data_IF_631976312744
#
_entry.id   IF_631976312744
#
_cell.length_a   1.000
_cell.length_b   1.000
_cell.length_c   1.000
_cell.angle_alpha   90.00
_cell.angle_beta   90.00
_cell.angle_gamma   90.00
#
_symmetry.space_group_name_H-M   'P 1'
#
loop_
_entity.id
_entity.type
_entity.pdbx_description
1 polymer ?
#
# COMPACT_ATOMS: atom_id res chain seq x y z
N UNK A 1 -1.09 -10.66 21.42
CA UNK A 1 -1.57 -10.01 21.78
C UNK A 1 -2.83 -10.26 22.28
N UNK A 2 -2.76 -10.13 23.44
CA UNK A 2 -3.99 -9.85 24.59
C UNK A 2 -4.47 -8.79 24.42
N UNK A 3 -6.04 -8.20 23.81
CA UNK A 3 -6.89 -7.21 23.81
C UNK A 3 -7.48 -7.03 25.19
N UNK A 4 -7.39 -5.52 25.56
CA UNK A 4 -7.80 -5.41 26.54
C UNK A 4 -9.10 -3.36 26.49
N UNK A 5 -9.17 -3.41 27.30
CA UNK A 5 -9.99 -2.03 27.66
C UNK A 5 -9.16 -0.96 28.02
N UNK A 6 -9.58 -0.07 27.49
CA UNK A 6 -8.92 1.33 27.92
C UNK A 6 -9.74 2.40 28.32
N UNK A 7 -9.57 2.96 29.47
CA UNK A 7 -10.34 4.48 29.57
C UNK A 7 -9.78 5.40 28.74
N UNK A 8 -10.45 5.51 28.00
CA UNK A 8 -10.26 7.27 27.38
C UNK A 8 -9.48 8.56 27.96
N UNK A 9 -9.61 8.75 28.72
CA UNK A 9 -9.04 9.48 29.66
C UNK A 9 -7.29 8.68 30.27
N UNK A 10 -7.42 7.65 30.08
CA UNK A 10 -5.71 7.49 30.16
C UNK A 10 -4.65 7.42 28.66
N UNK A 11 -5.29 7.79 27.38
CA UNK A 11 -5.19 8.27 26.48
C UNK A 11 -3.73 9.14 26.64
N UNK A 12 -4.02 10.18 26.98
CA UNK A 12 -3.06 11.29 27.11
C UNK A 12 -1.90 11.05 27.91
N UNK A 13 -2.14 10.09 28.70
CA UNK A 13 -0.28 9.55 29.23
C UNK A 13 0.16 8.86 28.16
N UNK A 14 -0.10 8.41 27.26
CA UNK A 14 0.56 7.46 26.48
C UNK A 14 2.03 7.91 25.50
N UNK A 15 2.21 8.02 24.86
CA UNK A 15 3.39 7.80 24.35
C UNK A 15 3.66 7.49 23.24
N UNK A 16 3.44 8.22 22.14
CA UNK A 16 3.15 7.93 20.52
C UNK A 16 4.56 7.09 20.27
N UNK A 17 4.41 6.43 19.54
CA UNK A 17 5.14 5.84 18.81
C UNK A 17 5.53 5.62 16.90
N UNK A 18 4.48 5.21 16.69
CA UNK A 18 4.27 5.94 15.15
C UNK A 18 4.38 7.26 14.80
N UNK A 19 4.22 7.58 13.35
CA UNK A 19 4.84 8.80 13.14
C UNK A 19 2.98 9.73 12.90
N UNK A 20 3.24 10.41 13.32
CA UNK A 20 1.70 11.93 13.32
C UNK A 20 1.19 11.64 12.13
N UNK A 21 1.70 11.41 11.34
CA UNK A 21 0.71 11.21 9.47
C UNK A 21 0.16 9.64 9.07
N UNK A 22 0.60 9.10 10.34
CA UNK A 22 0.21 7.63 9.79
C UNK A 22 -1.54 7.87 9.86
N UNK A 23 -2.12 6.78 9.10
CA UNK A 23 -3.47 6.65 8.82
C UNK A 23 -4.08 5.62 10.34
N UNK A 24 -3.14 5.53 10.95
CA UNK A 24 -3.52 4.67 12.42
C UNK A 24 -1.95 5.01 13.08
N UNK A 25 -2.48 5.49 14.15
CA UNK A 25 -1.79 6.17 15.65
C UNK A 25 -1.19 4.80 16.23
N UNK A 26 -0.16 4.46 16.99
CA UNK A 26 0.68 3.46 17.58
C UNK A 26 0.84 4.30 19.24
N UNK A 27 -0.21 3.91 19.99
CA UNK A 27 0.34 4.56 20.97
C UNK A 27 0.68 3.78 22.18
N UNK A 28 1.80 4.18 23.38
CA UNK A 28 2.35 3.20 24.49
C UNK A 28 1.81 3.63 25.53
N UNK A 29 1.50 2.63 26.60
CA UNK A 29 1.06 3.14 27.64
C UNK A 29 1.66 2.51 29.12
N UNK A 30 2.41 2.57 29.56
CA UNK A 30 3.82 1.86 30.75
C UNK A 30 4.41 1.07 29.72
N UNK A 31 4.72 -0.13 29.89
CA UNK A 31 5.44 -0.96 29.45
C UNK A 31 5.63 -1.90 28.43
N UNK A 32 4.19 -2.31 28.18
CA UNK A 32 3.62 -3.58 27.62
C UNK A 32 2.15 -3.05 26.81
N UNK A 33 1.54 -2.23 27.34
CA UNK A 33 0.43 -2.03 27.08
C UNK A 33 0.25 -0.83 25.92
N UNK A 34 -0.29 -1.08 24.83
CA UNK A 34 -0.71 -0.35 23.71
C UNK A 34 -2.07 -0.14 22.93
N UNK A 35 -1.92 0.79 22.46
CA UNK A 35 -3.69 1.15 21.55
C UNK A 35 -3.37 1.77 20.20
N UNK A 36 -4.13 1.58 19.47
CA UNK A 36 -3.90 1.95 18.01
C UNK A 36 -5.59 2.88 18.04
N UNK A 37 -4.94 4.40 17.35
CA UNK A 37 -6.25 5.48 17.19
C UNK A 37 -5.95 6.18 15.92
N UNK A 38 -6.92 6.36 15.49
CA UNK A 38 -7.62 6.92 14.56
C UNK A 38 -7.18 8.42 13.91
N UNK A 39 -6.54 8.99 14.36
CA UNK A 39 -6.31 10.88 14.53
C UNK A 39 -7.61 11.34 13.87
N UNK A 40 -8.17 11.15 12.87
CA UNK A 40 -9.06 12.04 12.50
C UNK A 40 -10.70 11.64 13.23
N UNK A 41 -11.12 10.72 13.46
CA UNK A 41 -11.98 9.91 14.22
C UNK A 41 -12.04 10.20 15.87
N UNK A 42 -10.65 10.22 16.35
CA UNK A 42 -10.30 10.39 17.26
C UNK A 42 -11.06 8.97 18.69
N UNK A 43 -11.05 8.10 17.93
CA UNK A 43 -11.08 6.88 19.05
C UNK A 43 -10.22 6.11 18.78
N UNK A 44 -10.42 4.86 19.85
CA UNK A 44 -9.78 4.21 19.94
C UNK A 44 -10.15 2.75 19.64
N UNK A 45 -9.46 2.18 18.39
CA UNK A 45 -10.13 0.94 17.15
C UNK A 45 -9.20 0.15 17.68
N UNK A 46 -8.17 0.07 18.70
CA UNK A 46 -7.89 -1.26 19.25
C UNK A 46 -6.74 -1.47 20.50
N UNK A 47 -6.67 -1.72 21.52
CA UNK A 47 -5.58 -1.65 22.67
C UNK A 47 -5.73 -2.96 23.18
N UNK A 48 -4.42 -3.11 23.49
CA UNK A 48 -3.84 -4.80 23.75
C UNK A 48 -2.73 -4.32 24.85
N UNK A 49 -2.70 -5.38 25.47
CA UNK A 49 -1.54 -5.72 25.94
C UNK A 49 -0.24 -7.01 25.10
N UNK A 50 0.80 -6.30 25.13
CA UNK A 50 1.96 -6.98 24.68
C UNK A 50 3.48 -7.08 24.95
N UNK A 51 3.95 -8.30 25.67
CA UNK A 51 5.35 -8.22 26.22
C UNK A 51 6.50 -7.73 25.04
N UNK A 52 6.05 -9.43 24.21
CA UNK A 52 6.71 -9.05 22.99
C UNK A 52 6.89 -7.82 22.07
N UNK A 53 5.80 -6.87 22.52
CA UNK A 53 6.11 -5.60 21.81
C UNK A 53 6.76 -4.66 22.54
N UNK A 54 6.47 -4.61 23.94
CA UNK A 54 7.55 -4.12 25.00
C UNK A 54 8.66 -4.47 24.62
N UNK A 55 9.61 -5.71 24.86
CA UNK A 55 10.75 -5.93 24.59
C UNK A 55 11.37 -5.86 23.14
N UNK A 56 10.37 -5.39 22.04
CA UNK A 56 10.94 -5.29 20.71
C UNK A 56 11.33 -3.63 20.47
N UNK A 57 10.55 -2.84 21.68
CA UNK A 57 10.75 -1.41 21.61
C UNK A 57 11.49 -1.50 22.36
N UNK A 58 11.94 -1.84 23.34
CA UNK A 58 13.63 -1.80 24.48
C UNK A 58 14.32 -1.86 23.77
N UNK A 59 14.87 -3.05 22.94
CA UNK A 59 15.65 -3.62 22.31
C UNK A 59 16.24 -2.81 21.15
N UNK A 60 15.21 -2.53 20.49
CA UNK A 60 15.66 -1.44 19.18
C UNK A 60 15.51 -0.10 19.43
N UNK A 61 16.08 0.72 20.47
CA UNK A 61 16.26 1.76 21.49
C UNK A 61 15.58 3.32 20.21
N UNK A 62 15.88 3.05 18.81
CA UNK A 62 15.16 4.06 17.79
C UNK A 62 14.47 3.67 16.86
N UNK A 63 13.34 2.65 17.27
CA UNK A 63 12.37 1.59 16.22
C UNK A 63 11.78 3.69 15.70
N UNK A 64 11.73 3.92 14.58
CA UNK A 64 11.11 4.98 13.95
C UNK A 64 9.99 4.16 12.88
N UNK A 65 8.48 3.77 13.48
CA UNK A 65 7.47 3.37 12.50
C UNK A 65 6.43 4.38 12.38
N UNK A 66 7.23 3.98 11.04
CA UNK A 66 6.45 5.19 9.72
C UNK A 66 4.58 5.00 9.47
N UNK A 67 4.78 3.43 9.70
CA UNK A 67 3.33 3.55 9.25
C UNK A 67 2.15 1.50 10.39
N UNK A 68 1.53 1.65 10.47
CA UNK A 68 0.47 0.94 11.26
C UNK A 68 -0.46 0.54 10.82
N UNK A 69 -0.35 -0.89 10.59
CA UNK A 69 -1.89 -1.62 10.08
C UNK A 69 -2.11 -2.81 10.74
N UNK A 70 -3.68 -2.85 11.33
CA UNK A 70 -4.53 -4.09 11.80
C UNK A 70 -5.31 -4.63 10.63
N UNK A 71 -4.62 -5.87 10.99
CA UNK A 71 -5.45 -6.68 9.43
C UNK A 71 -6.04 -8.11 10.33
N UNK A 72 -7.47 -7.86 10.47
CA UNK A 72 -8.15 -9.12 10.80
C UNK A 72 -8.45 -10.35 9.62
N UNK A 73 -7.91 -11.53 10.18
CA UNK A 73 -8.01 -12.68 8.94
C UNK A 73 -9.19 -13.27 9.12
N UNK A 74 -10.17 -14.10 8.03
CA UNK A 74 -10.97 -14.49 8.28
C UNK A 74 -10.02 -16.21 8.31
N UNK A 75 -10.56 -16.61 9.15
CA UNK A 75 -10.21 -18.21 8.69
C UNK A 75 -11.09 -18.77 7.85
N UNK A 76 -10.74 -19.90 6.95
CA UNK A 76 -11.64 -20.27 5.47
C UNK A 76 -12.96 -20.84 6.11
N UNK A 77 -13.86 -20.68 5.15
CA UNK A 77 -15.30 -20.52 5.45
C UNK A 77 -15.88 -22.02 6.35
N UNK A 78 -16.32 -21.76 7.64
CA UNK A 78 -16.86 -22.74 8.82
C UNK A 78 -15.96 -22.21 9.41
N UNK A 79 -15.19 -21.52 10.18
CA UNK A 79 -14.73 -21.12 10.67
C UNK A 79 -14.37 -19.86 11.22
N UNK A 80 -14.96 -19.94 12.17
CA UNK A 80 -15.59 -18.42 13.22
C UNK A 80 -14.11 -17.53 14.14
N UNK A 81 -12.94 -17.96 13.81
CA UNK A 81 -11.50 -17.60 14.18
C UNK A 81 -10.95 -16.40 13.53
N UNK A 82 -11.19 -15.25 13.99
CA UNK A 82 -10.64 -13.95 13.57
C UNK A 82 -9.29 -14.68 14.15
N UNK A 83 -8.37 -14.23 13.54
CA UNK A 83 -6.68 -14.04 13.80
C UNK A 83 -6.69 -12.54 13.25
N UNK A 84 -5.98 -11.79 14.83
CA UNK A 84 -5.72 -10.40 14.75
C UNK A 84 -4.13 -10.14 14.00
N UNK A 85 -3.16 -9.54 13.54
CA UNK A 85 -2.45 -9.42 13.24
C UNK A 85 -2.09 -7.74 12.73
N UNK A 86 -1.04 -6.87 13.87
CA UNK A 86 -0.61 -5.97 13.45
C UNK A 86 1.27 -5.69 12.41
N UNK A 87 0.91 -5.13 11.97
CA UNK A 87 1.61 -4.88 11.17
C UNK A 87 2.56 -3.39 11.40
N UNK A 88 3.67 -3.53 11.46
CA UNK A 88 4.22 -1.97 12.46
C UNK A 88 5.17 -1.71 10.27
N UNK A 89 5.39 -1.20 9.63
CA UNK A 89 6.01 -0.47 8.96
C UNK A 89 7.84 0.40 9.46
N UNK A 90 8.74 0.00 9.34
CA UNK A 90 9.90 0.58 10.25
C UNK A 90 10.72 1.26 9.12
N UNK A 91 11.20 2.69 9.63
CA UNK A 91 11.97 3.47 8.69
C UNK A 91 12.49 3.05 7.58
N UNK A 92 13.61 1.36 8.12
CA UNK A 92 14.19 0.83 6.92
C UNK A 92 13.42 -0.22 6.31
N UNK A 93 12.29 -0.06 6.37
CA UNK A 93 10.99 -0.56 5.11
C UNK A 93 10.94 -1.75 5.80
N UNK A 94 11.48 -2.06 6.88
CA UNK A 94 11.69 -3.67 7.00
C UNK A 94 9.70 -3.89 7.95
N UNK A 95 9.38 -4.48 7.27
CA UNK A 95 7.91 -5.04 8.13
C UNK A 95 7.78 -5.93 9.23
N UNK A 96 7.89 -5.62 10.60
CA UNK A 96 7.44 -6.51 11.47
C UNK A 96 5.64 -6.52 11.74
N UNK A 97 5.66 -7.86 12.17
CA UNK A 97 4.57 -8.10 12.44
C UNK A 97 4.12 -9.16 13.57
N UNK A 98 3.32 -8.56 14.17
CA UNK A 98 2.80 -9.38 15.82
C UNK A 98 1.72 -10.14 15.47
N UNK A 99 1.74 -11.11 15.98
CA UNK A 99 0.29 -12.49 15.88
C UNK A 99 -0.65 -12.09 17.06
N UNK A 100 -1.22 -13.04 17.26
CA UNK A 100 -2.33 -12.70 18.34
C UNK A 100 -1.82 -13.72 19.75
N UNK A 101 -0.81 -14.19 19.01
CA UNK A 101 -0.36 -15.20 19.97
C UNK A 101 1.01 -14.35 20.44
N UNK A 102 1.26 -13.14 20.35
CA UNK A 102 2.07 -12.59 20.68
C UNK A 102 3.56 -12.64 19.71
N UNK A 103 3.24 -13.56 19.20
CA UNK A 103 5.11 -13.78 18.34
C UNK A 103 5.42 -12.67 17.53
N UNK A 104 6.59 -11.83 17.63
CA UNK A 104 7.20 -11.35 16.34
C UNK A 104 7.87 -12.09 14.65
N UNK A 105 7.30 -11.59 14.05
CA UNK A 105 7.87 -11.74 12.89
C UNK A 105 8.66 -10.68 12.39
N UNK A 106 9.92 -10.60 11.55
CA UNK A 106 10.56 -9.55 11.01
C UNK A 106 10.45 -10.02 9.47
N UNK A 107 10.04 -8.86 8.49
CA UNK A 107 10.06 -9.37 6.70
C UNK A 107 11.15 -8.16 6.58
N UNK A 108 11.74 -8.28 5.74
CA UNK A 108 11.92 -7.36 4.77
C UNK A 108 11.56 -7.95 3.22
N UNK A 109 11.10 -6.61 2.78
CA UNK A 109 10.37 -6.77 1.84
C UNK A 109 10.89 -6.91 0.45
N UNK A 110 10.62 -8.08 0.25
CA UNK A 110 11.32 -8.41 -1.20
C UNK A 110 11.49 -7.50 -2.13
N UNK A 111 10.51 -6.56 -2.63
CA UNK A 111 10.74 -5.28 -3.26
C UNK A 111 10.19 -3.97 -2.37
N UNK A 112 10.89 -2.98 -2.90
CA UNK A 112 10.82 -1.62 -1.48
C UNK A 112 9.46 -1.23 -1.33
N UNK A 113 8.95 -1.84 -1.63
CA UNK A 113 7.29 -0.50 -1.84
C UNK A 113 5.66 -1.37 -1.05
N UNK A 114 4.97 -0.41 -0.68
CA UNK A 114 3.94 -0.44 0.30
C UNK A 114 2.70 -2.08 -0.31
N UNK A 115 2.60 -3.24 0.64
CA UNK A 115 1.98 -4.38 -0.24
C UNK A 115 0.42 -3.77 0.13
N UNK A 116 0.29 -2.56 -0.10
CA UNK A 116 -1.06 -2.32 -0.17
C UNK A 116 -1.27 -1.87 -1.76
N UNK A 117 -2.05 -2.52 -2.76
CA UNK A 117 -2.72 -1.69 -4.16
C UNK A 117 -3.84 -0.84 -3.63
N UNK A 118 -2.78 0.54 -3.65
CA UNK A 118 -3.94 1.79 -3.07
C UNK A 118 -4.75 2.30 -3.79
N UNK A 119 -5.16 1.69 -5.17
CA UNK A 119 -5.87 2.12 -5.86
C UNK A 119 -5.43 3.28 -6.70
N UNK A 120 -3.97 3.70 -6.68
CA UNK A 120 -3.73 4.93 -7.42
C UNK A 120 -3.44 4.86 -8.47
N UNK A 121 -3.20 5.66 -9.16
CA UNK A 121 -2.90 6.08 -10.40
C UNK A 121 -1.68 6.90 -10.83
N UNK A 122 -0.60 6.51 -10.99
CA UNK A 122 1.05 6.60 -11.14
C UNK A 122 1.22 7.40 -12.83
N UNK A 123 1.91 8.39 -12.84
CA UNK A 123 2.01 9.20 -14.25
C UNK A 123 3.49 8.37 -14.30
N UNK A 124 3.61 8.25 -15.53
CA UNK A 124 5.04 7.15 -16.14
C UNK A 124 5.60 8.72 -16.04
N UNK A 125 5.62 9.58 -16.43
CA UNK A 125 6.61 11.10 -17.17
C UNK A 125 6.95 11.49 -15.86
N UNK A 126 6.69 11.66 -14.40
CA UNK A 126 6.70 11.46 -12.98
C UNK A 126 7.65 10.57 -12.65
N UNK A 127 7.75 9.67 -12.60
CA UNK A 127 7.86 8.30 -12.10
C UNK A 127 9.12 8.02 -12.83
N UNK A 128 9.42 7.92 -14.02
CA UNK A 128 10.60 7.21 -14.99
C UNK A 128 11.34 8.79 -15.88
N UNK A 129 10.74 9.68 -15.07
CA UNK A 129 10.93 11.12 -15.89
C UNK A 129 10.64 11.08 -17.62
N UNK A 130 10.71 12.28 -18.15
CA UNK A 130 10.38 12.49 -19.43
C UNK A 130 9.75 13.91 -19.38
N UNK A 131 9.61 14.17 -20.86
CA UNK A 131 8.96 15.66 -21.08
C UNK A 131 7.49 15.51 -20.62
N UNK A 132 7.41 17.25 -20.17
CA UNK A 132 5.73 17.24 -19.29
C UNK A 132 5.19 17.49 -20.48
N UNK A 133 5.83 18.44 -21.46
CA UNK A 133 4.42 18.75 -22.53
C UNK A 133 4.74 17.45 -24.28
N UNK A 134 5.28 16.10 -23.53
CA UNK A 134 4.57 14.84 -24.27
C UNK A 134 3.40 14.43 -23.45
N UNK A 135 2.63 13.34 -24.72
CA UNK A 135 1.18 13.24 -24.76
C UNK A 135 1.57 11.72 -23.38
N UNK A 136 2.62 11.32 -22.73
CA UNK A 136 3.06 10.40 -22.11
C UNK A 136 2.50 11.22 -20.31
N UNK A 137 2.30 13.10 -20.71
CA UNK A 137 1.71 13.39 -19.55
C UNK A 137 0.33 13.58 -19.54
N UNK A 138 -0.56 12.68 -20.23
CA UNK A 138 -1.85 12.63 -20.15
C UNK A 138 -2.39 11.03 -19.85
N UNK A 139 -0.97 9.88 -19.92
CA UNK A 139 -1.40 8.75 -19.16
C UNK A 139 -1.23 8.74 -18.01
N UNK A 140 -1.99 7.57 -17.43
CA UNK A 140 -1.97 7.18 -15.67
C UNK A 140 -1.49 5.59 -16.20
N UNK A 141 -1.18 4.84 -14.76
CA UNK A 141 -0.87 3.64 -14.74
C UNK A 141 -1.64 3.61 -13.96
N UNK A 142 -2.25 2.03 -13.40
CA UNK A 142 -2.08 1.43 -12.03
C UNK A 142 -0.97 0.91 -11.40
N UNK A 143 -1.02 0.88 -10.50
CA UNK A 143 0.00 0.21 -9.89
C UNK A 143 0.94 -1.24 -10.39
N UNK A 144 -0.44 -1.75 -10.16
CA UNK A 144 0.26 -2.91 -10.94
C UNK A 144 0.65 -2.98 -12.58
N UNK A 145 0.17 -2.00 -13.91
CA UNK A 145 0.54 -2.03 -14.32
C UNK A 145 2.15 -1.38 -14.38
N UNK A 146 2.24 -0.38 -13.50
CA UNK A 146 3.68 0.13 -13.09
C UNK A 146 4.60 -1.18 -12.76
N UNK A 147 4.48 -2.15 -12.04
CA UNK A 147 5.33 -3.56 -11.41
C UNK A 147 5.09 -4.22 -12.49
N UNK A 148 4.49 -4.08 -13.38
CA UNK A 148 4.44 -5.26 -14.60
C UNK A 148 5.45 -4.56 -15.89
N UNK A 149 5.52 -3.41 -15.88
CA UNK A 149 6.57 -2.23 -16.67
C UNK A 149 7.49 -2.60 -15.61
N UNK A 150 8.04 -2.21 -14.66
CA UNK A 150 9.09 -2.44 -14.26
C UNK A 150 9.77 -3.95 -14.26
N UNK A 151 8.73 -4.99 -14.09
CA UNK A 151 9.40 -6.30 -15.01
C UNK A 151 10.02 -6.65 -16.09
N UNK A 152 9.08 -5.87 -16.95
CA UNK A 152 9.16 -6.31 -18.17
C UNK A 152 10.83 -5.07 -18.85
N UNK A 153 10.98 -4.52 -17.76
CA UNK A 153 11.95 -2.84 -18.77
C UNK A 153 13.12 -3.89 -18.38
N UNK A 154 14.18 -3.70 -19.20
CA UNK A 154 15.60 -4.49 -19.38
C UNK A 154 16.30 -2.51 -19.65
N UNK A 155 17.44 -2.41 -18.88
CA UNK A 155 18.38 -1.47 -18.96
C UNK A 155 17.18 -0.03 -19.16
N UNK A 156 16.57 0.15 -18.26
CA UNK A 156 15.60 1.41 -17.85
C UNK A 156 15.05 1.79 -19.37
N UNK A 157 14.07 1.43 -19.73
CA UNK A 157 13.22 1.29 -21.05
C UNK A 157 11.93 1.21 -20.62
N UNK A 158 11.70 1.96 -19.40
CA UNK A 158 10.27 1.70 -18.95
C UNK A 158 9.37 2.83 -20.40
N UNK A 159 9.76 3.93 -20.55
CA UNK A 159 9.20 4.69 -20.89
C UNK A 159 8.40 4.14 -21.96
N UNK A 160 9.62 3.72 -22.93
CA UNK A 160 9.34 2.71 -24.57
C UNK A 160 8.17 1.93 -24.13
N UNK A 161 8.43 1.10 -23.67
CA UNK A 161 7.34 -0.11 -23.21
C UNK A 161 5.91 0.78 -23.09
N UNK A 162 5.44 1.77 -22.03
CA UNK A 162 4.71 2.50 -22.17
C UNK A 162 4.14 3.13 -23.73
N UNK A 163 5.19 3.43 -24.68
CA UNK A 163 4.81 4.27 -25.58
C UNK A 163 4.54 2.78 -26.66
N UNK A 164 4.88 1.60 -26.43
CA UNK A 164 4.13 0.45 -27.75
C UNK A 164 2.70 0.62 -26.93
N UNK A 165 2.23 0.44 -25.37
CA UNK A 165 1.48 0.19 -25.26
C UNK A 165 -0.09 1.13 -25.66
N UNK A 166 0.53 2.77 -25.55
CA UNK A 166 -0.03 3.71 -26.10
C UNK A 166 -0.25 3.56 -27.39
N UNK A 167 0.48 3.09 -28.66
CA UNK A 167 0.44 3.00 -29.50
C UNK A 167 -0.52 2.00 -30.16
N UNK A 168 -0.61 0.79 -29.31
CA UNK A 168 -1.69 -0.49 -29.20
C UNK A 168 -3.03 -0.07 -29.35
N UNK A 169 -2.78 0.72 -27.98
CA UNK A 169 -4.43 1.80 -27.60
C UNK A 169 -4.76 2.76 -28.59
N UNK A 170 -4.16 3.45 -29.40
CA UNK A 170 -4.35 3.68 -30.40
C UNK A 170 -4.73 3.38 -31.82
N UNK A 171 -4.32 2.30 -32.26
CA UNK A 171 -4.39 1.49 -33.14
C UNK A 171 -6.32 0.87 -32.87
N UNK A 172 -6.40 0.64 -31.50
CA UNK A 172 -7.86 0.04 -31.55
C UNK A 172 -8.75 0.92 -30.91
N UNK A 173 -8.26 2.69 -31.20
CA UNK A 173 -9.12 3.56 -31.24
C UNK A 173 -9.33 4.11 -32.47
N UNK A 174 -8.62 3.87 -33.45
CA UNK A 174 -8.83 4.01 -34.56
C UNK A 174 -9.36 2.95 -35.01
N UNK A 175 -9.42 1.64 -34.97
CA UNK A 175 -10.45 0.58 -35.46
C UNK A 175 -11.97 0.78 -35.43
N UNK A 176 -12.26 1.13 -33.88
CA UNK A 176 -13.53 1.37 -33.39
C UNK A 176 -13.66 2.61 -32.37
N UNK A 177 -13.67 3.85 -33.13
CA UNK A 177 -13.71 5.41 -32.66
C UNK A 177 -14.88 5.38 -31.86
N UNK A 178 -16.18 4.33 -32.18
CA UNK A 178 -17.29 4.99 -31.46
C UNK A 178 -17.44 3.98 -30.14
N UNK A 179 -16.22 3.04 -29.75
CA UNK A 179 -16.37 2.84 -28.84
C UNK A 179 -16.08 3.50 -27.38
N UNK A 180 -17.05 2.95 -26.45
CA UNK A 180 -17.04 4.14 -24.90
C UNK A 180 -16.37 3.13 -23.78
N UNK A 181 -16.01 3.15 -22.85
CA UNK A 181 -15.52 2.89 -21.84
C UNK A 181 -14.29 1.81 -21.91
N UNK A 182 -14.09 0.64 -21.49
CA UNK A 182 -12.73 0.28 -21.41
C UNK A 182 -12.58 -1.14 -22.53
N UNK A 183 -11.16 -0.76 -22.69
CA UNK A 183 -11.09 -1.41 -24.41
C UNK A 183 -9.56 -2.21 -23.47
N UNK A 184 -10.12 -3.99 -23.83
CA UNK A 184 -9.28 -4.98 -23.49
C UNK A 184 -8.21 -4.90 -25.02
N UNK A 185 -6.88 -5.29 -24.89
CA UNK A 185 -5.96 -5.01 -25.96
C UNK A 185 -5.17 -5.99 -25.62
N UNK A 186 -5.25 -7.05 -26.76
CA UNK A 186 -3.90 -8.27 -27.13
C UNK A 186 -2.86 -7.32 -27.17
N UNK A 187 -1.94 -6.67 -26.43
CA UNK A 187 -0.70 -6.57 -26.92
C UNK A 187 0.43 -7.24 -27.42
N UNK A 188 1.50 -6.91 -28.53
CA UNK A 188 2.60 -7.68 -28.51
C UNK A 188 3.57 -8.31 -27.20
N UNK A 189 3.42 -7.73 -26.03
CA UNK A 189 4.29 -7.90 -25.37
C UNK A 189 3.64 -8.70 -23.66
N UNK A 190 2.20 -7.86 -23.85
CA UNK A 190 1.00 -8.25 -22.83
C UNK A 190 -0.04 -7.30 -22.95
N UNK A 191 -1.39 -8.38 -22.65
CA UNK A 191 -2.62 -7.77 -23.11
C UNK A 191 -2.65 -6.88 -21.31
N UNK A 192 -3.53 -5.77 -22.20
CA UNK A 192 -3.69 -5.00 -20.76
C UNK A 192 -5.37 -4.59 -21.15
N UNK A 193 -5.68 -3.43 -20.50
CA UNK A 193 -6.99 -2.93 -20.16
C UNK A 193 -6.49 -1.92 -19.97
N UNK A 194 -7.26 -0.43 -20.94
CA UNK A 194 -7.48 1.06 -21.01
C UNK A 194 -8.74 1.41 -21.24
N UNK A 195 -8.98 2.75 -20.94
CA UNK A 195 -9.87 3.61 -20.47
C UNK A 195 -9.71 4.92 -20.90
N UNK A 196 -10.23 5.39 -21.74
CA UNK A 196 -10.16 6.84 -21.87
C UNK A 196 -11.18 7.76 -20.69
N UNK A 197 -10.79 8.45 -20.12
CA UNK A 197 -10.92 9.68 -19.34
C UNK A 197 -11.62 11.16 -19.69
N UNK A 198 -12.60 11.38 -19.47
CA UNK A 198 -13.03 13.07 -19.60
C UNK A 198 -11.13 13.82 -19.76
N UNK A 199 -11.49 14.73 -20.78
CA UNK A 199 -10.17 16.04 -20.84
C UNK A 199 -8.98 14.85 -21.86
N UNK A 200 -9.11 13.79 -22.38
CA UNK A 200 -7.77 12.91 -23.39
C UNK A 200 -7.04 12.56 -21.91
N UNK A 201 -7.77 12.46 -20.95
CA UNK A 201 -6.62 11.66 -19.81
C UNK A 201 -6.88 9.98 -20.24
N UNK A 202 -5.92 9.02 -20.18
CA UNK A 202 -5.86 8.03 -20.48
C UNK A 202 -5.25 6.41 -19.27
N UNK A 203 -6.00 5.78 -18.66
CA UNK A 203 -5.59 5.15 -17.94
C UNK A 203 -5.53 3.58 -18.68
N UNK A 204 -4.54 2.90 -17.86
CA UNK A 204 -3.76 1.68 -18.58
C UNK A 204 -3.69 0.94 -17.17
N UNK A 205 -4.50 -0.18 -17.43
CA UNK A 205 -4.44 -0.92 -16.14
C UNK A 205 -4.24 -2.65 -16.81
N UNK A 206 -2.97 -3.44 -16.00
CA UNK A 206 -2.91 -4.60 -15.96
C UNK A 206 -4.49 -5.52 -16.09
N UNK A 207 -4.65 -6.47 -16.53
CA UNK A 207 -5.39 -7.92 -17.12
C UNK A 207 -5.48 -8.53 -15.77
#
# INVERSE_FOLDING_TARGET
MKEINIDINRCGEGQLLSHRISNIELWQLGKVIFYLRAPVEDNILYAFASPALGRFIVANDKVEIHDVKLTIEHTLPGRTDEAKRLHLTLQTREIVTLSEDGLIYRAQPLHPRPLEYTGRLLSPQKIWGGSPMSYLGLILISERMFDTVEDLANNGNQLELIEVLWMEFQRELKADPQKTGNYKIAGEFMAFSALRLPGRLFVLFDL
#
